data_IF_394173106674
#
_entry.id   IF_394173106674
#
_cell.length_a   1.000
_cell.length_b   1.000
_cell.length_c   1.000
_cell.angle_alpha   90.00
_cell.angle_beta   90.00
_cell.angle_gamma   90.00
#
_symmetry.space_group_name_H-M   'P 1'
#
loop_
_entity.id
_entity.type
_entity.pdbx_description
1 polymer ?
#
# COMPACT_ATOMS: atom_id res chain seq x y z
N UNK A 1 -1.60 27.18 -0.02
CA UNK A 1 -2.24 25.45 0.51
C UNK A 1 -3.26 25.26 -0.47
N UNK A 2 -3.26 23.70 -0.48
CA UNK A 2 -4.29 23.04 -1.69
C UNK A 2 -5.64 23.36 -1.77
N UNK A 3 -5.85 23.44 -2.91
CA UNK A 3 -7.30 23.55 -2.87
C UNK A 3 -8.17 22.59 -2.23
N UNK A 4 -9.17 22.42 -1.47
CA UNK A 4 -10.49 21.48 -1.19
C UNK A 4 -10.74 20.97 -2.18
N UNK A 5 -10.75 21.27 -3.46
CA UNK A 5 -11.02 20.02 -4.47
C UNK A 5 -9.65 19.57 -4.56
N UNK A 6 -8.57 19.91 -4.79
CA UNK A 6 -7.45 19.08 -5.29
C UNK A 6 -7.27 17.92 -4.34
N UNK A 7 -7.09 18.19 -2.78
CA UNK A 7 -7.43 17.34 -1.94
C UNK A 7 -8.28 16.34 -1.95
N UNK A 8 -9.73 16.40 -2.05
CA UNK A 8 -10.68 15.71 -1.85
C UNK A 8 -10.49 14.34 -3.33
N UNK A 9 -9.82 14.98 -4.50
CA UNK A 9 -9.31 14.40 -5.84
C UNK A 9 -8.27 13.58 -5.27
N UNK A 10 -7.48 14.01 -4.92
CA UNK A 10 -5.95 13.12 -4.25
C UNK A 10 -6.66 12.21 -3.07
N UNK A 11 -7.50 12.59 -2.51
CA UNK A 11 -7.59 11.62 -1.46
C UNK A 11 -8.66 10.10 -1.67
N UNK A 12 -9.96 10.75 -3.10
CA UNK A 12 -10.30 9.61 -3.80
C UNK A 12 -9.13 8.77 -4.31
N UNK A 13 -8.04 9.08 -5.43
CA UNK A 13 -7.03 8.71 -5.71
C UNK A 13 -6.35 7.65 -4.63
N UNK A 14 -6.18 8.36 -3.61
CA UNK A 14 -5.36 7.41 -2.39
C UNK A 14 -6.62 6.18 -1.85
N UNK A 15 -7.61 6.37 -1.59
CA UNK A 15 -8.52 5.47 -1.40
C UNK A 15 -8.64 4.45 -2.01
N UNK A 16 -8.59 4.81 -3.50
CA UNK A 16 -9.04 3.78 -5.03
C UNK A 16 -7.36 2.47 -4.93
N UNK A 17 -6.60 3.43 -4.62
CA UNK A 17 -5.05 3.01 -4.43
C UNK A 17 -4.66 2.01 -3.41
N UNK A 18 -5.15 2.33 -2.18
CA UNK A 18 -4.62 1.79 -1.34
C UNK A 18 -5.89 1.79 -0.36
N UNK A 19 -5.89 2.07 1.64
CA UNK A 19 -6.66 2.27 2.34
C UNK A 19 -6.71 4.10 2.18
N UNK A 20 -5.83 5.23 1.64
CA UNK A 20 -6.23 6.35 1.56
C UNK A 20 -5.15 7.05 2.62
N UNK A 21 -4.85 8.11 2.77
CA UNK A 21 -4.14 8.93 3.25
C UNK A 21 -4.30 9.52 4.39
N UNK A 22 -3.07 10.47 4.81
CA UNK A 22 -2.87 11.42 6.17
C UNK A 22 -3.25 12.59 5.52
N UNK A 23 -4.01 13.31 6.00
CA UNK A 23 -3.65 15.21 5.86
C UNK A 23 -2.48 15.62 5.33
N UNK A 24 -1.40 15.24 6.26
CA UNK A 24 -0.10 15.71 5.43
C UNK A 24 0.40 14.92 4.53
N UNK A 25 -0.26 13.82 4.47
CA UNK A 25 0.42 12.89 2.96
C UNK A 25 -0.04 13.33 1.70
N UNK A 26 -1.36 13.39 2.26
CA UNK A 26 -2.40 13.93 0.61
C UNK A 26 -2.27 15.59 0.68
N UNK A 27 -1.71 16.86 1.45
CA UNK A 27 -0.97 17.72 1.11
C UNK A 27 0.60 17.69 0.02
N UNK A 28 1.23 17.03 0.23
CA UNK A 28 2.41 16.67 -0.18
C UNK A 28 2.14 16.26 -1.32
N UNK A 29 1.08 15.21 -1.52
CA UNK A 29 0.61 14.71 -3.10
C UNK A 29 0.26 15.59 -3.82
N UNK A 30 -0.64 16.51 -3.50
CA UNK A 30 -0.87 17.34 -4.30
C UNK A 30 0.28 18.53 -4.52
N UNK A 31 0.59 18.64 -4.08
CA UNK A 31 2.02 19.54 -4.31
C UNK A 31 2.58 18.96 -5.32
N UNK A 32 3.04 17.49 -5.54
CA UNK A 32 3.71 17.11 -6.13
C UNK A 32 3.00 17.02 -7.54
N UNK A 33 1.44 17.02 -7.62
CA UNK A 33 0.76 16.81 -8.53
C UNK A 33 0.33 15.38 -8.61
N UNK A 34 -1.27 15.70 -9.56
CA UNK A 34 -1.88 14.74 -9.80
C UNK A 34 -1.04 13.28 -10.71
N UNK A 35 -0.95 13.61 -11.58
CA UNK A 35 -0.30 12.70 -12.88
C UNK A 35 0.90 12.32 -12.10
N UNK A 36 2.19 12.63 -11.72
CA UNK A 36 3.32 12.55 -11.05
C UNK A 36 2.95 11.79 -9.76
N UNK A 37 2.07 11.55 -8.80
CA UNK A 37 1.65 10.80 -7.99
C UNK A 37 0.91 9.37 -8.24
N UNK A 38 0.58 9.36 -9.49
CA UNK A 38 -0.12 8.68 -10.49
C UNK A 38 0.98 7.38 -11.22
N UNK A 39 1.84 7.89 -12.00
CA UNK A 39 2.76 7.68 -12.43
C UNK A 39 3.53 7.03 -11.02
N UNK A 40 3.81 7.34 -10.15
CA UNK A 40 4.69 6.80 -9.13
C UNK A 40 3.90 5.50 -8.51
N UNK A 41 2.71 5.46 -8.38
CA UNK A 41 1.96 4.59 -7.95
C UNK A 41 2.00 2.97 -9.00
N UNK A 42 2.09 3.47 -9.99
CA UNK A 42 1.99 2.35 -11.05
C UNK A 42 3.50 2.02 -11.85
N UNK A 43 4.86 2.77 -11.67
CA UNK A 43 5.93 2.16 -11.47
C UNK A 43 6.94 2.93 -10.23
N UNK A 44 6.73 1.82 -9.29
CA UNK A 44 6.94 2.10 -8.03
C UNK A 44 8.56 1.86 -8.16
N UNK A 45 8.97 1.09 -8.73
CA UNK A 45 10.31 0.39 -8.94
C UNK A 45 11.06 1.74 -10.03
N UNK A 46 10.48 2.58 -10.87
CA UNK A 46 11.63 3.74 -11.48
C UNK A 46 11.55 4.80 -10.39
N UNK A 47 9.88 4.97 -9.33
CA UNK A 47 10.11 6.25 -8.25
C UNK A 47 11.02 5.30 -6.60
N UNK A 48 11.81 4.64 -7.06
CA UNK A 48 12.40 4.08 -5.75
C UNK A 48 11.78 3.77 -4.54
N UNK A 49 10.71 3.25 -4.49
CA UNK A 49 10.26 2.69 -3.63
C UNK A 49 9.75 1.08 -3.84
N UNK A 50 10.81 0.65 -2.80
CA UNK A 50 11.12 -0.68 -2.43
C UNK A 50 9.68 -1.70 -1.85
N UNK A 51 10.26 -2.59 -2.05
CA UNK A 51 9.48 -3.73 -1.55
C UNK A 51 9.39 -3.56 0.04
N UNK A 52 8.63 -4.45 0.75
CA UNK A 52 9.31 -4.75 2.20
C UNK A 52 10.15 -5.63 2.23
N UNK A 53 11.10 -5.48 3.41
CA UNK A 53 11.93 -6.50 3.62
C UNK A 53 11.59 -7.39 4.66
N UNK A 54 10.89 -8.55 3.56
CA UNK A 54 10.43 -9.75 4.14
C UNK A 54 11.49 -10.44 4.98
N UNK A 55 12.72 -10.35 4.28
CA UNK A 55 13.97 -10.90 5.72
C UNK A 55 14.19 -10.36 7.05
N UNK A 56 13.83 -8.88 7.47
CA UNK A 56 13.43 -8.67 8.79
C UNK A 56 12.27 -9.56 9.51
N UNK A 57 11.25 -9.40 8.50
CA UNK A 57 9.53 -10.65 9.10
C UNK A 57 10.73 -11.79 9.61
N UNK A 58 10.73 -12.63 8.29
CA UNK A 58 10.90 -14.14 8.41
C UNK A 58 11.88 -14.30 9.65
N UNK A 59 13.32 -13.69 9.57
CA UNK A 59 14.26 -13.45 10.91
C UNK A 59 13.59 -13.60 12.15
N UNK A 60 12.65 -12.42 12.65
CA UNK A 60 12.15 -12.23 13.60
C UNK A 60 10.82 -13.53 14.27
N UNK A 61 9.86 -13.56 13.13
CA UNK A 61 9.30 -14.59 13.07
C UNK A 61 8.90 -15.31 11.73
N UNK A 62 9.84 -16.45 11.38
CA UNK A 62 9.64 -17.04 10.78
C UNK A 62 8.61 -18.53 10.09
N UNK A 63 7.59 -18.11 11.21
CA UNK A 63 6.42 -19.03 11.31
C UNK A 63 5.37 -18.01 10.38
N UNK A 64 5.74 -17.14 9.85
CA UNK A 64 4.81 -16.01 9.47
C UNK A 64 5.11 -16.40 7.29
N UNK A 65 6.08 -17.25 7.49
CA UNK A 65 6.88 -17.92 6.09
C UNK A 65 5.58 -19.22 5.41
N UNK A 66 4.67 -19.41 6.53
CA UNK A 66 4.11 -20.67 6.20
C UNK A 66 2.73 -20.63 5.78
N UNK A 67 2.07 -21.06 4.96
CA UNK A 67 1.19 -21.27 4.31
C UNK A 67 -0.32 -20.91 5.42
N UNK A 68 -1.36 -20.09 4.79
CA UNK A 68 -2.30 -19.61 5.22
C UNK A 68 -3.31 -20.83 5.58
N UNK A 69 -3.53 -21.23 6.85
CA UNK A 69 -3.92 -22.72 6.96
C UNK A 69 -3.54 -23.90 8.38
N UNK A 70 -2.56 -23.23 8.67
CA UNK A 70 -2.04 -23.64 9.82
C UNK A 70 -2.38 -22.74 10.72
N UNK A 71 -2.50 -23.57 12.23
CA UNK A 71 -2.40 -23.01 13.63
C UNK A 71 -1.55 -21.47 13.73
N UNK A 72 -0.95 -21.31 12.79
CA UNK A 72 0.22 -20.50 13.12
C UNK A 72 0.40 -19.43 12.07
N UNK A 73 1.07 -18.15 12.80
CA UNK A 73 0.79 -16.48 12.54
C UNK A 73 0.99 -16.52 10.92
N UNK A 74 0.66 -17.49 9.67
CA UNK A 74 1.10 -16.89 8.27
C UNK A 74 0.36 -15.62 8.20
N UNK A 75 -0.76 -15.86 8.40
CA UNK A 75 -1.37 -14.31 8.30
C UNK A 75 -1.29 -13.36 8.47
N UNK A 76 -0.24 -13.05 9.56
CA UNK A 76 0.09 -11.71 9.97
C UNK A 76 1.19 -11.14 8.61
N UNK A 77 2.07 -12.53 7.68
CA UNK A 77 2.29 -12.20 6.53
C UNK A 77 1.88 -10.50 5.44
N UNK A 78 0.48 -10.99 5.62
CA UNK A 78 -0.28 -10.42 4.52
C UNK A 78 -0.26 -8.83 5.70
N UNK A 79 -0.05 -8.63 6.89
CA UNK A 79 -0.69 -7.85 7.53
C UNK A 79 0.38 -6.54 7.87
N UNK A 80 1.45 -7.59 7.88
CA UNK A 80 3.19 -6.91 7.83
C UNK A 80 3.26 -5.91 6.63
N UNK A 81 2.85 -7.06 5.53
CA UNK A 81 3.25 -6.41 4.03
C UNK A 81 2.37 -5.34 3.72
N UNK A 82 0.26 -4.89 4.64
CA UNK A 82 -0.16 -4.20 4.31
C UNK A 82 0.56 -2.35 4.92
N UNK A 83 1.34 -2.95 6.29
CA UNK A 83 1.68 -1.68 7.06
C UNK A 83 2.19 -0.95 6.68
N UNK A 84 3.59 -1.86 6.02
CA UNK A 84 5.06 -1.23 6.09
C UNK A 84 4.80 -0.90 4.87
N UNK A 85 4.08 -1.23 3.42
CA UNK A 85 4.51 -1.49 1.99
C UNK A 85 4.67 0.39 1.82
N UNK A 86 5.24 0.83 0.54
CA UNK A 86 5.28 1.71 0.03
C UNK A 86 4.27 1.70 -1.41
N UNK A 87 4.01 0.95 -1.79
CA UNK A 87 3.23 -0.01 -2.79
C UNK A 87 1.79 0.17 -2.92
N UNK A 88 1.12 0.87 -2.16
CA UNK A 88 -0.35 0.52 -1.98
C UNK A 88 -1.20 0.23 -2.90
N UNK A 89 -1.05 0.25 -3.61
CA UNK A 89 -1.52 -0.12 -5.36
C UNK A 89 -1.37 -1.36 -5.95
N UNK A 90 0.06 -2.03 -5.60
CA UNK A 90 0.11 -2.93 -5.57
C UNK A 90 -0.18 -3.86 -5.11
N UNK A 91 0.02 -3.90 -3.41
CA UNK A 91 -0.41 -4.53 -2.78
C UNK A 91 -2.35 -5.12 -2.81
N UNK A 92 -2.74 -3.74 -3.19
CA UNK A 92 -4.17 -3.66 -2.97
C UNK A 92 -5.10 -4.78 -4.47
N UNK A 93 -4.24 -4.51 -5.50
CA UNK A 93 -4.19 -5.76 -6.30
C UNK A 93 -4.05 -7.33 -5.88
N UNK A 94 -2.55 -7.31 -5.58
CA UNK A 94 -2.61 -8.87 -4.49
C UNK A 94 -3.46 -9.60 -3.92
N UNK A 95 -4.25 -8.44 -2.90
CA UNK A 95 -5.26 -8.63 -2.03
C UNK A 95 -6.43 -9.19 -3.10
N UNK A 96 -6.91 -8.33 -3.58
CA UNK A 96 -8.02 -8.56 -4.69
C UNK A 96 -8.21 -9.66 -5.12
N UNK A 97 -6.92 -10.05 -6.08
CA UNK A 97 -6.94 -11.70 -6.51
C UNK A 97 -6.90 -12.46 -5.52
N UNK A 98 -6.86 -11.96 -4.07
CA UNK A 98 -7.01 -13.23 -2.97
C UNK A 98 -8.41 -13.43 -2.58
N UNK A 99 -9.29 -12.99 -3.11
CA UNK A 99 -10.65 -12.33 -2.48
C UNK A 99 -10.50 -11.50 -1.05
N UNK A 100 -9.46 -11.43 -0.77
CA UNK A 100 -9.37 -10.88 0.87
C UNK A 100 -10.29 -9.40 0.83
N UNK A 101 -10.23 -8.76 -0.22
CA UNK A 101 -11.06 -7.31 -0.20
C UNK A 101 -11.50 -7.49 -1.67
N UNK A 102 -12.98 -7.85 -1.26
CA UNK A 102 -13.76 -7.45 -2.96
C UNK A 102 -14.58 -6.67 -3.06
N UNK A 103 -14.43 -5.67 -2.19
CA UNK A 103 -15.25 -3.96 -2.02
C UNK A 103 -14.26 -2.87 -1.11
N UNK A 104 -13.99 -2.09 -1.98
CA UNK A 104 -13.33 -0.69 -1.83
C UNK A 104 -13.53 0.69 -2.57
#
# INVERSE_FOLDING_TARGET
MANKEDIALMAHLMRRAGFGASRAELEARVAKGYDATLEELLEPDEHGRPNNDEDMLFRHAPATMLPGGVHLPGQANYMWQMINTQRPLQEKVALFWHHVFASG
#
